data_IF_673698268412
#
_entry.id   IF_673698268412
#
_cell.length_a   1.000
_cell.length_b   1.000
_cell.length_c   1.000
_cell.angle_alpha   90.00
_cell.angle_beta   90.00
_cell.angle_gamma   90.00
#
_symmetry.space_group_name_H-M   'P 1'
#
loop_
_entity.id
_entity.type
_entity.pdbx_description
1 polymer ?
#
# COMPACT_ATOMS: atom_id res chain seq x y z
N UNK A 1 59.00 -9.93 25.28
CA UNK A 1 57.77 -9.27 25.42
C UNK A 1 56.87 -9.73 23.78
N UNK A 2 56.13 -10.57 23.72
CA UNK A 2 55.65 -11.48 22.89
C UNK A 2 54.22 -10.50 22.55
N UNK A 3 54.01 -9.57 21.89
CA UNK A 3 52.66 -8.88 21.86
C UNK A 3 51.44 -10.12 21.11
N UNK A 4 50.65 -9.99 21.77
CA UNK A 4 49.65 -10.71 20.94
C UNK A 4 49.09 -10.49 19.61
N UNK A 5 49.62 -10.85 18.42
CA UNK A 5 48.51 -9.96 17.07
C UNK A 5 47.74 -10.76 16.87
N UNK A 6 46.63 -9.84 17.57
CA UNK A 6 45.16 -9.98 17.49
C UNK A 6 44.46 -10.51 15.82
N UNK A 7 43.97 -11.81 16.15
CA UNK A 7 44.00 -12.13 14.78
C UNK A 7 42.83 -11.49 13.40
N UNK A 8 42.82 -10.73 12.31
CA UNK A 8 42.36 -10.09 11.49
C UNK A 8 40.60 -10.12 11.75
N UNK A 9 40.39 -11.74 11.78
CA UNK A 9 38.97 -11.66 11.84
C UNK A 9 38.52 -11.28 13.21
N UNK A 10 38.48 -11.35 13.66
CA UNK A 10 38.82 -11.41 15.88
C UNK A 10 38.47 -9.41 15.64
N UNK A 11 39.54 -8.74 14.74
CA UNK A 11 39.83 -7.44 15.01
C UNK A 11 38.45 -7.00 14.52
N UNK A 12 37.85 -7.49 12.75
CA UNK A 12 36.28 -6.83 12.20
C UNK A 12 35.55 -7.41 12.74
N UNK A 13 35.09 -8.37 13.62
CA UNK A 13 34.23 -8.87 14.35
C UNK A 13 34.21 -7.81 15.47
N UNK A 14 35.29 -7.15 15.91
CA UNK A 14 35.07 -6.15 17.33
C UNK A 14 34.68 -5.01 16.44
N UNK A 15 35.28 -4.66 15.20
CA UNK A 15 34.51 -3.03 14.78
C UNK A 15 32.86 -3.49 14.04
N UNK A 16 32.81 -4.63 13.75
CA UNK A 16 31.59 -4.81 13.24
C UNK A 16 30.00 -4.69 14.56
N UNK A 17 30.53 -4.68 15.72
CA UNK A 17 29.83 -5.04 17.05
C UNK A 17 29.04 -3.25 16.97
N UNK A 18 30.74 -2.19 16.86
CA UNK A 18 30.65 -1.24 17.11
C UNK A 18 29.67 -0.38 16.25
N UNK A 19 29.24 -0.75 15.25
CA UNK A 19 29.12 0.11 13.63
C UNK A 19 27.34 0.38 13.94
N UNK A 20 27.40 1.27 13.27
CA UNK A 20 25.74 1.51 12.92
C UNK A 20 25.05 0.32 11.57
N UNK A 21 23.67 0.51 12.30
CA UNK A 21 23.14 -1.16 11.38
C UNK A 21 22.99 -0.76 10.07
N UNK A 22 22.76 0.49 9.31
CA UNK A 22 22.59 0.89 8.07
C UNK A 22 24.03 0.57 7.30
N UNK A 23 25.30 0.92 7.83
CA UNK A 23 26.90 0.67 7.16
C UNK A 23 26.84 -1.14 7.49
N UNK A 24 26.64 -1.82 8.44
CA UNK A 24 26.76 -2.89 8.98
C UNK A 24 26.01 -3.79 7.56
N UNK A 25 24.66 -3.77 7.38
CA UNK A 25 23.63 -3.97 6.01
C UNK A 25 24.55 -3.84 4.60
N UNK A 26 25.64 -3.10 4.54
CA UNK A 26 26.39 -2.90 3.06
C UNK A 26 27.64 -3.38 3.29
N UNK A 27 28.40 -3.97 4.44
CA UNK A 27 29.76 -4.44 4.78
C UNK A 27 29.61 -5.95 4.43
N UNK A 28 28.47 -6.35 5.56
CA UNK A 28 28.16 -7.82 5.56
C UNK A 28 27.73 -8.66 4.35
N UNK A 29 27.72 -7.78 2.90
CA UNK A 29 27.70 -7.86 1.23
C UNK A 29 29.15 -8.09 0.93
N UNK A 30 29.64 -7.36 1.66
CA UNK A 30 31.41 -7.46 0.71
C UNK A 30 32.57 -8.21 1.72
N UNK A 31 33.18 -8.56 0.59
CA UNK A 31 33.75 -9.47 1.60
C UNK A 31 35.65 -8.97 2.06
N UNK A 32 35.06 -8.78 3.13
CA UNK A 32 36.14 -7.72 4.49
C UNK A 32 36.44 -8.42 4.98
N UNK A 33 37.67 -9.09 4.44
CA UNK A 33 38.86 -9.94 5.46
C UNK A 33 40.29 -9.24 5.85
N UNK A 34 40.01 -8.06 6.10
CA UNK A 34 41.30 -7.14 6.71
C UNK A 34 40.86 -6.07 7.04
N UNK A 35 41.16 -5.66 8.24
CA UNK A 35 40.92 -3.89 8.66
C UNK A 35 40.76 -3.09 8.24
N UNK A 36 42.34 -3.04 6.92
CA UNK A 36 42.43 -1.73 5.69
C UNK A 36 41.32 -2.26 4.77
N UNK A 37 41.10 -3.03 4.53
CA UNK A 37 39.42 -3.60 3.42
C UNK A 37 38.43 -2.94 3.78
N UNK A 38 38.49 -3.52 5.82
CA UNK A 38 36.82 -2.46 5.88
C UNK A 38 37.08 -0.96 5.99
N UNK A 39 38.55 -0.17 6.81
CA UNK A 39 38.50 0.80 6.54
C UNK A 39 38.25 1.10 5.26
N UNK A 40 38.58 0.65 3.81
CA UNK A 40 38.07 1.60 3.26
C UNK A 40 36.79 1.12 2.41
N UNK A 41 36.28 0.25 2.50
CA UNK A 41 35.28 0.22 2.54
C UNK A 41 34.11 1.12 3.26
N UNK A 42 34.56 1.57 4.37
CA UNK A 42 33.95 2.64 5.23
C UNK A 42 33.92 3.64 4.37
N UNK A 43 34.86 4.18 3.78
CA UNK A 43 35.09 5.24 3.54
C UNK A 43 34.25 5.54 1.83
N UNK A 44 34.57 4.21 1.17
CA UNK A 44 33.86 4.50 -0.24
C UNK A 44 31.70 4.86 0.37
N UNK A 45 31.76 3.99 1.01
CA UNK A 45 30.46 4.16 1.28
C UNK A 45 29.97 6.10 2.22
N UNK A 46 30.92 6.38 2.42
CA UNK A 46 30.85 8.05 2.90
C UNK A 46 30.89 8.66 1.99
N UNK A 47 31.68 8.46 1.36
CA UNK A 47 31.91 9.18 -0.23
C UNK A 47 30.50 9.24 -1.07
N UNK A 48 30.24 7.83 -1.18
CA UNK A 48 28.78 7.47 -1.72
C UNK A 48 27.81 8.23 -1.38
N UNK A 49 27.44 8.10 0.08
CA UNK A 49 26.63 8.93 0.78
C UNK A 49 27.04 10.31 0.34
N UNK A 50 28.05 10.95 0.74
CA UNK A 50 28.57 12.38 0.20
C UNK A 50 27.57 12.62 -0.95
N UNK A 51 27.84 12.28 -1.97
CA UNK A 51 27.69 12.67 -3.41
C UNK A 51 25.92 12.21 -3.76
N UNK A 52 25.63 10.85 -2.98
CA UNK A 52 23.98 11.04 -2.78
C UNK A 52 23.06 12.68 -2.77
N UNK A 53 22.64 12.80 -3.74
CA UNK A 53 22.05 14.07 -3.48
C UNK A 53 20.65 13.39 -3.28
N UNK A 54 20.69 13.98 -1.48
CA UNK A 54 19.59 13.44 -0.81
C UNK A 54 18.44 14.64 -1.01
N UNK A 55 18.76 15.64 -1.64
CA UNK A 55 17.35 16.59 -2.27
C UNK A 55 16.94 15.69 -3.31
N UNK A 56 15.49 14.93 -3.54
CA UNK A 56 15.01 14.51 -3.91
C UNK A 56 14.07 16.44 -4.18
N UNK A 57 14.89 17.15 -4.58
CA UNK A 57 14.10 18.74 -4.93
C UNK A 57 13.73 18.01 -6.39
N UNK A 58 12.81 17.14 -6.59
CA UNK A 58 11.59 17.54 -7.62
C UNK A 58 10.48 18.71 -6.82
N UNK A 59 11.11 19.91 -6.58
CA UNK A 59 10.15 21.24 -6.56
C UNK A 59 9.21 21.32 -7.44
N UNK A 60 7.83 20.55 -6.49
CA UNK A 60 6.85 21.00 -7.55
C UNK A 60 7.15 22.11 -8.33
N UNK A 61 7.16 21.79 -9.72
CA UNK A 61 6.78 23.05 -10.95
C UNK A 61 5.49 24.01 -10.46
N UNK A 62 5.22 25.70 -10.48
CA UNK A 62 4.48 26.65 -9.85
C UNK A 62 3.68 26.08 -10.68
N UNK A 63 3.33 25.25 -11.43
CA UNK A 63 2.27 25.43 -12.18
C UNK A 63 1.35 23.79 -12.18
N UNK A 64 2.06 23.35 -11.21
CA UNK A 64 1.11 21.59 -10.75
C UNK A 64 0.28 22.35 -9.61
N UNK A 65 -1.04 21.90 -9.99
CA UNK A 65 -1.69 21.68 -8.91
C UNK A 65 -1.59 20.33 -7.81
N UNK A 66 -1.60 20.65 -6.25
CA UNK A 66 -1.34 19.41 -5.56
C UNK A 66 -2.80 18.60 -5.98
N UNK A 67 -2.38 17.46 -6.24
CA UNK A 67 -3.56 16.02 -5.98
C UNK A 67 -3.59 16.49 -5.15
N UNK A 68 -4.79 17.20 -3.68
CA UNK A 68 -4.96 17.24 -2.16
C UNK A 68 -3.99 15.72 -1.70
N UNK A 69 -3.45 15.74 -1.18
CA UNK A 69 -2.68 14.74 -0.21
C UNK A 69 -4.70 15.24 0.76
N UNK A 70 -5.66 14.43 0.21
CA UNK A 70 -6.95 14.77 1.18
C UNK A 70 -6.53 14.93 2.65
N UNK A 71 -6.40 15.87 3.10
CA UNK A 71 -7.14 16.02 4.62
C UNK A 71 -6.30 14.62 5.23
N UNK A 72 -5.87 14.14 6.22
CA UNK A 72 -6.48 12.70 6.95
C UNK A 72 -7.61 12.43 7.62
N UNK A 73 -8.63 12.18 6.70
CA UNK A 73 -9.78 11.36 6.67
C UNK A 73 -8.86 10.30 6.54
N UNK A 74 -8.69 9.00 7.63
CA UNK A 74 -8.53 7.79 7.50
C UNK A 74 -9.28 7.28 5.95
N UNK A 75 -8.11 6.59 5.48
CA UNK A 75 -8.26 6.12 4.27
C UNK A 75 -9.68 5.18 4.56
N UNK A 76 -9.87 4.57 5.72
CA UNK A 76 -11.76 3.67 5.82
C UNK A 76 -12.63 4.45 6.08
N UNK A 77 -12.39 6.44 6.27
CA UNK A 77 -13.32 6.88 6.53
C UNK A 77 -13.95 7.60 4.45
N UNK A 78 -12.79 7.92 4.40
CA UNK A 78 -13.00 8.13 2.92
C UNK A 78 -13.86 6.75 2.01
N UNK A 79 -13.50 5.60 2.53
CA UNK A 79 -13.57 4.17 1.77
C UNK A 79 -15.26 4.26 2.03
N UNK A 80 -15.44 4.51 3.09
CA UNK A 80 -16.73 4.42 4.25
C UNK A 80 -17.94 5.44 3.23
N UNK A 81 -17.62 6.95 3.52
CA UNK A 81 -17.97 8.09 2.46
C UNK A 81 -18.46 7.38 1.29
N UNK A 82 -17.51 7.41 0.32
CA UNK A 82 -17.77 6.57 -0.91
C UNK A 82 -18.94 5.13 -0.98
N UNK A 83 -18.54 4.45 -0.06
CA UNK A 83 -19.85 3.51 -0.56
C UNK A 83 -21.12 3.89 -0.06
N UNK A 84 -21.24 4.55 1.18
CA UNK A 84 -22.33 5.04 1.58
C UNK A 84 -23.44 5.73 0.27
N UNK A 85 -22.42 6.56 -0.19
CA UNK A 85 -22.58 7.54 -1.13
C UNK A 85 -23.13 6.79 -2.85
N UNK A 86 -22.20 5.45 -3.01
CA UNK A 86 -22.54 4.65 -4.00
C UNK A 86 -23.89 3.91 -3.80
N UNK A 87 -24.25 3.10 -2.51
CA UNK A 87 -25.03 2.67 -2.05
C UNK A 87 -26.65 3.81 -1.68
N UNK A 88 -26.70 4.58 -1.73
CA UNK A 88 -27.59 5.98 -1.97
C UNK A 88 -28.23 5.99 -3.12
N UNK A 89 -26.85 5.97 -3.87
CA UNK A 89 -27.23 6.32 -5.68
C UNK A 89 -28.29 4.64 -5.93
N UNK A 90 -27.97 3.33 -5.93
CA UNK A 90 -28.18 2.82 -5.97
C UNK A 90 -29.81 1.96 -5.39
N UNK A 91 -30.01 2.47 -4.03
CA UNK A 91 -31.06 2.56 -3.55
C UNK A 91 -32.46 2.50 -4.12
N UNK A 92 -32.62 3.80 -5.16
CA UNK A 92 -33.76 3.59 -5.22
C UNK A 92 -33.76 2.95 -6.40
N UNK A 93 -33.08 2.51 -7.22
CA UNK A 93 -33.00 1.28 -7.89
C UNK A 93 -33.20 0.21 -7.75
N UNK A 94 -32.97 -0.27 -6.45
CA UNK A 94 -33.30 -1.64 -6.14
C UNK A 94 -34.75 -1.79 -5.72
N UNK A 95 -35.50 -0.09 -4.83
CA UNK A 95 -36.85 -0.32 -4.32
C UNK A 95 -37.74 -0.09 -5.37
N UNK A 96 -37.30 0.26 -6.58
CA UNK A 96 -37.76 0.94 -8.11
C UNK A 96 -37.94 -1.30 -8.54
N UNK A 97 -37.08 -1.72 -8.75
CA UNK A 97 -37.33 -2.98 -8.95
C UNK A 97 -37.74 -3.91 -8.29
N UNK A 98 -38.16 -4.07 -6.60
CA UNK A 98 -38.73 -4.13 -5.74
C UNK A 98 -39.72 -4.34 -5.65
N UNK A 99 -40.63 -2.96 -5.31
CA UNK A 99 -42.02 -2.62 -5.67
C UNK A 99 -42.41 -2.96 -7.03
N UNK A 100 -41.99 -3.14 -8.18
CA UNK A 100 -42.56 -3.34 -9.10
C UNK A 100 -42.45 -4.97 -9.47
N UNK A 101 -41.97 -5.58 -8.23
CA UNK A 101 -42.16 -7.32 -8.43
C UNK A 101 -43.37 -7.96 -8.32
N UNK A 102 -43.80 -7.58 -7.05
CA UNK A 102 -45.09 -8.10 -6.86
C UNK A 102 -46.16 -7.26 -7.68
N UNK A 103 -46.25 -6.55 -8.31
CA UNK A 103 -47.35 -6.01 -9.18
C UNK A 103 -47.37 -7.07 -10.62
N UNK A 104 -45.92 -7.54 -10.86
CA UNK A 104 -46.19 -7.78 -12.36
C UNK A 104 -46.49 -9.21 -11.97
N UNK A 105 -46.08 -10.08 -11.05
CA UNK A 105 -46.50 -11.31 -10.93
C UNK A 105 -48.12 -11.59 -10.52
N UNK A 106 -48.72 -10.40 -9.36
CA UNK A 106 -50.32 -11.20 -9.26
C UNK A 106 -50.55 -10.10 -10.03
N UNK A 107 -50.63 -9.88 -11.16
CA UNK A 107 -51.14 -9.23 -12.67
C UNK A 107 -51.23 -10.51 -13.40
N UNK A 108 -49.96 -11.03 -13.39
CA UNK A 108 -50.34 -12.72 -14.45
C UNK A 108 -51.22 -13.43 -13.74
N UNK A 109 -50.86 -13.92 -12.77
CA UNK A 109 -51.95 -14.68 -11.53
C UNK A 109 -53.34 -14.03 -11.75
N UNK A 110 -53.39 -12.79 -11.80
CA UNK A 110 -54.83 -12.56 -12.01
C UNK A 110 -55.89 -12.76 -13.39
N UNK A 111 -54.33 -12.45 -14.57
CA UNK A 111 -54.84 -12.54 -15.54
C UNK A 111 -55.53 -14.33 -16.03
N UNK A 112 -54.17 -14.90 -15.43
CA UNK A 112 -54.46 -16.38 -15.83
C UNK A 112 -56.10 -17.06 -15.19
N UNK A 113 -56.23 -16.24 -13.98
CA UNK A 113 -56.86 -16.81 -12.88
C UNK A 113 -58.69 -16.48 -13.76
N UNK A 114 -58.51 -15.79 -14.26
CA UNK A 114 -59.64 -14.52 -15.05
C UNK A 114 -59.50 -15.48 -16.37
N UNK A 115 -58.53 -15.70 -16.98
CA UNK A 115 -58.77 -16.64 -18.19
C UNK A 115 -59.51 -17.94 -17.79
N UNK A 116 -58.81 -18.79 -17.09
CA UNK A 116 -59.48 -20.27 -16.67
C UNK A 116 -60.44 -19.80 -16.19
N UNK A 117 -61.46 -19.10 -15.34
CA UNK A 117 -63.01 -19.00 -14.75
C UNK A 117 -64.01 -18.53 -15.64
N UNK A 118 -63.14 -17.74 -16.73
CA UNK A 118 -64.20 -17.53 -17.89
C UNK A 118 -64.08 -18.74 -18.89
N UNK A 119 -63.17 -19.58 -18.98
CA UNK A 119 -63.14 -20.92 -19.60
C UNK A 119 -64.22 -21.86 -18.32
N UNK A 120 -64.50 -21.79 -17.61
CA UNK A 120 -65.46 -22.69 -17.05
C UNK A 120 -67.00 -22.35 -16.85
N UNK A 121 -66.98 -21.24 -17.08
CA UNK A 121 -68.73 -20.78 -17.30
C UNK A 121 -69.15 -20.56 -18.75
N UNK A 122 -68.35 -21.55 -19.66
CA UNK A 122 -68.74 -21.83 -21.17
C UNK A 122 -69.75 -23.23 -20.85
#
# INVERSE_FOLDING_TARGET
>A
MGGINMPEDQKILHLMKGMAEDLYQVLINREVSTVDKFVTCCREVDAMRKKRVVTLQYARPPNVTPISIANEEDQSDLIRRIAIEEIEKVLPRIATCINNCPSYLESIIREEVRNNLTSLTR
#
